data_IF_963533281875
#
_entry.id   IF_963533281875
#
_cell.length_a   1.000
_cell.length_b   1.000
_cell.length_c   1.000
_cell.angle_alpha   90.00
_cell.angle_beta   90.00
_cell.angle_gamma   90.00
#
_symmetry.space_group_name_H-M   'P 1'
#
loop_
_entity.id
_entity.type
_entity.pdbx_description
1 polymer ?
#
# COMPACT_ATOMS: atom_id res chain seq x y z
N UNK A 1 -4.97 2.23 -13.75
CA UNK A 1 -4.87 0.85 -13.45
C UNK A 1 -4.99 0.99 -11.48
N UNK A 2 -4.37 -0.23 -11.15
CA UNK A 2 -4.23 -0.67 -9.65
C UNK A 2 -4.32 0.70 -8.61
N UNK A 3 -2.21 1.08 -8.83
CA UNK A 3 -2.37 2.61 -8.31
C UNK A 3 -3.77 3.75 -8.26
N UNK A 4 -3.97 3.79 -9.64
CA UNK A 4 -5.21 4.93 -9.57
C UNK A 4 -6.50 4.66 -8.82
N UNK A 5 -7.20 3.22 -8.84
CA UNK A 5 -7.72 2.92 -8.30
C UNK A 5 -7.74 2.86 -6.78
N UNK A 6 -6.39 2.51 -6.46
CA UNK A 6 -6.37 2.62 -4.98
C UNK A 6 -6.25 4.19 -3.80
N UNK A 7 -5.55 5.21 -4.90
CA UNK A 7 -5.52 6.69 -4.56
C UNK A 7 -6.66 7.01 -5.02
N UNK A 8 -7.12 7.15 -6.18
CA UNK A 8 -8.27 7.91 -6.73
C UNK A 8 -9.17 8.00 -6.77
N UNK A 9 -9.56 6.27 -5.89
CA UNK A 9 -10.70 5.37 -6.07
C UNK A 9 -11.04 5.01 -4.54
N UNK A 10 -10.21 4.42 -3.55
CA UNK A 10 -10.59 3.52 -2.51
C UNK A 10 -10.34 4.76 -1.35
N UNK A 11 -9.10 5.72 -1.56
CA UNK A 11 -8.83 6.79 -0.71
C UNK A 11 -9.54 7.78 -0.69
N UNK A 12 -10.22 7.96 -2.12
CA UNK A 12 -10.70 9.16 -1.63
C UNK A 12 -12.19 8.72 -0.93
N UNK A 13 -12.76 7.47 -1.09
CA UNK A 13 -13.87 7.47 -0.59
C UNK A 13 -13.87 6.83 0.70
N UNK A 14 -12.84 6.25 0.95
CA UNK A 14 -12.12 6.68 2.86
C UNK A 14 -12.26 8.06 3.37
N UNK A 15 -11.47 8.98 2.92
CA UNK A 15 -11.94 9.75 3.57
C UNK A 15 -12.79 10.88 3.40
N UNK A 16 -14.58 10.64 2.31
CA UNK A 16 -15.40 10.96 2.24
C UNK A 16 -16.21 10.33 3.38
N UNK A 17 -15.93 9.35 4.02
CA UNK A 17 -16.78 8.79 4.80
C UNK A 17 -17.40 7.66 4.80
N UNK A 18 -17.13 7.28 3.11
CA UNK A 18 -18.30 6.26 2.57
C UNK A 18 -18.17 5.16 3.73
N UNK A 19 -16.91 4.63 4.14
CA UNK A 19 -17.30 3.32 5.02
C UNK A 19 -17.01 3.57 6.48
N UNK A 20 -18.81 4.23 6.42
CA UNK A 20 -19.18 4.54 8.12
C UNK A 20 -19.03 3.08 8.98
N UNK A 21 -19.05 1.81 8.38
CA UNK A 21 -19.19 1.01 9.50
C UNK A 21 -17.50 0.32 9.91
N UNK A 22 -16.73 1.13 9.46
CA UNK A 22 -15.07 0.76 9.82
C UNK A 22 -15.01 1.69 10.43
N UNK A 23 -15.51 2.51 10.95
CA UNK A 23 -15.25 4.28 11.68
C UNK A 23 -14.98 4.97 10.28
N UNK A 24 -14.57 6.50 11.04
CA UNK A 24 -14.19 7.62 10.09
C UNK A 24 -12.79 8.23 10.36
N UNK A 25 -12.39 7.62 11.22
CA UNK A 25 -10.57 8.34 11.52
C UNK A 25 -9.68 7.44 10.76
N UNK A 26 -9.21 7.56 9.35
CA UNK A 26 -8.09 6.87 8.86
C UNK A 26 -6.82 7.91 8.73
N UNK A 27 -5.95 7.63 9.47
CA UNK A 27 -4.13 7.75 8.67
C UNK A 27 -3.61 6.57 7.74
N UNK A 28 -2.91 6.83 6.88
CA UNK A 28 -3.05 6.32 5.89
C UNK A 28 -1.59 6.43 5.01
N UNK A 29 -0.80 5.51 5.16
CA UNK A 29 0.34 5.79 4.83
C UNK A 29 0.56 4.82 3.22
N UNK A 30 1.04 5.17 1.94
CA UNK A 30 1.64 4.86 0.90
C UNK A 30 2.97 4.60 0.61
N UNK A 31 3.25 3.43 0.59
CA UNK A 31 5.15 2.98 0.07
C UNK A 31 4.88 2.20 -1.20
N UNK A 32 6.11 2.18 -1.86
CA UNK A 32 6.31 1.24 -2.86
C UNK A 32 8.06 0.54 -2.11
N UNK A 33 7.65 -1.02 -1.82
CA UNK A 33 9.14 -1.66 -1.51
C UNK A 33 10.47 -1.29 -2.37
N UNK A 34 10.23 -1.20 -3.43
CA UNK A 34 11.38 -0.97 -4.38
C UNK A 34 12.63 -0.08 -3.44
N UNK A 35 13.99 -0.44 -3.36
CA UNK A 35 14.97 -0.25 -2.81
C UNK A 35 15.19 -0.52 -1.51
N UNK A 36 14.88 -1.39 -0.77
CA UNK A 36 14.46 -2.05 0.34
C UNK A 36 13.43 -1.29 1.54
N UNK A 37 12.43 -2.44 1.70
CA UNK A 37 11.09 -2.45 2.22
C UNK A 37 10.75 -1.37 3.57
N UNK A 38 11.75 -1.72 4.46
CA UNK A 38 11.91 -1.13 5.75
C UNK A 38 11.97 0.52 5.94
N UNK A 39 12.97 1.06 4.78
CA UNK A 39 13.68 2.44 4.31
C UNK A 39 12.34 2.76 4.21
N UNK A 40 11.36 2.61 2.73
CA UNK A 40 10.64 3.15 2.32
C UNK A 40 9.49 2.96 3.13
N UNK A 41 8.93 2.21 3.90
CA UNK A 41 7.80 1.85 4.64
C UNK A 41 8.41 3.51 6.23
N UNK A 42 9.35 3.37 6.79
CA UNK A 42 9.79 4.21 7.74
C UNK A 42 9.67 5.83 7.04
N UNK A 43 9.81 6.28 5.54
CA UNK A 43 10.00 7.52 4.72
C UNK A 43 8.33 7.54 5.14
N UNK A 44 7.68 6.16 4.32
CA UNK A 44 5.83 6.81 4.50
C UNK A 44 5.50 7.17 5.46
N UNK A 45 6.06 6.35 6.47
CA UNK A 45 5.19 6.68 7.82
C UNK A 45 5.59 8.10 8.41
N UNK A 46 6.88 8.69 8.24
CA UNK A 46 6.77 10.39 8.43
C UNK A 46 6.21 11.10 7.62
N UNK A 47 6.07 10.94 6.21
CA UNK A 47 5.53 11.92 5.23
C UNK A 47 4.25 11.83 5.29
N UNK A 48 3.32 10.65 6.12
CA UNK A 48 1.83 10.88 6.38
C UNK A 48 1.95 11.04 7.66
N UNK A 49 2.07 12.06 8.20
CA UNK A 49 2.66 13.00 9.36
C UNK A 49 2.09 12.23 10.57
N UNK A 50 2.16 11.38 10.62
CA UNK A 50 1.91 10.58 11.94
C UNK A 50 3.06 10.06 12.92
N UNK A 51 4.03 11.10 12.03
CA UNK A 51 5.16 11.21 12.90
C UNK A 51 5.90 12.59 12.95
N UNK A 52 6.03 13.18 13.97
CA UNK A 52 6.87 14.43 13.79
C UNK A 52 8.37 14.62 12.86
N UNK A 53 8.34 14.90 11.22
CA UNK A 53 9.49 15.15 10.52
C UNK A 53 10.13 15.77 11.41
N UNK A 54 10.18 16.80 12.02
CA UNK A 54 11.46 17.80 12.85
C UNK A 54 12.13 17.46 13.36
N UNK A 55 11.73 16.13 14.02
CA UNK A 55 12.34 15.11 15.29
C UNK A 55 14.20 14.50 13.94
N UNK A 56 14.66 14.88 15.28
CA UNK A 56 16.19 14.41 14.54
C UNK A 56 16.50 13.12 14.59
N UNK A 57 16.68 12.26 13.79
CA UNK A 57 16.67 10.65 13.24
C UNK A 57 15.73 9.92 13.29
N UNK A 58 14.22 10.50 13.39
CA UNK A 58 12.99 10.26 12.99
C UNK A 58 13.13 8.83 11.93
N UNK A 59 13.49 9.05 11.09
CA UNK A 59 13.47 7.68 10.03
C UNK A 59 14.51 6.85 10.82
N UNK A 60 15.27 7.40 11.48
CA UNK A 60 16.64 5.81 12.06
C UNK A 60 16.17 5.18 13.22
N UNK A 61 15.01 5.76 13.77
CA UNK A 61 14.49 5.32 15.06
C UNK A 61 13.42 4.53 14.55
N UNK A 62 12.13 4.95 13.74
CA UNK A 62 11.49 4.27 13.31
C UNK A 62 12.17 2.96 12.57
N UNK A 63 13.15 3.18 11.52
CA UNK A 63 13.81 1.52 10.94
C UNK A 63 14.17 0.83 11.61
N UNK A 64 15.03 1.18 12.79
CA UNK A 64 15.30 0.51 13.76
C UNK A 64 14.26 -0.57 14.56
N UNK A 65 13.27 0.50 14.80
CA UNK A 65 12.13 -0.45 15.70
C UNK A 65 11.08 -1.50 14.80
N UNK A 66 10.75 -0.78 13.49
CA UNK A 66 10.35 -1.69 12.10
C UNK A 66 11.33 -2.83 11.46
N UNK A 67 12.63 -2.92 12.28
CA UNK A 67 13.50 -3.68 12.04
C UNK A 67 13.62 -5.47 13.46
N UNK A 68 12.78 -4.84 14.43
CA UNK A 68 13.01 -5.45 15.67
C UNK A 68 12.57 -6.91 16.00
N UNK A 69 11.19 -6.95 15.41
CA UNK A 69 10.89 -7.99 15.47
C UNK A 69 9.57 -8.28 14.13
N UNK A 70 8.70 -9.36 14.41
CA UNK A 70 7.32 -9.49 13.70
C UNK A 70 6.53 -8.22 14.08
N UNK A 71 6.79 -7.61 15.37
CA UNK A 71 5.72 -6.65 15.75
C UNK A 71 6.07 -5.27 15.52
N UNK A 72 7.19 -4.80 14.49
CA UNK A 72 7.54 -3.63 14.23
C UNK A 72 7.07 -2.56 13.69
N UNK A 73 5.72 -3.06 12.95
CA UNK A 73 4.63 -1.64 12.59
C UNK A 73 3.27 -1.61 14.03
N UNK A 74 3.28 -2.97 14.47
CA UNK A 74 2.58 -2.47 15.55
C UNK A 74 3.10 -1.79 16.56
N UNK A 75 4.45 -2.17 16.93
CA UNK A 75 5.27 -1.19 18.37
C UNK A 75 5.03 0.32 17.35
N UNK A 76 5.74 0.68 16.09
CA UNK A 76 5.77 1.91 15.49
C UNK A 76 3.99 2.23 15.54
N UNK A 77 3.19 2.14 15.35
CA UNK A 77 1.31 2.94 14.89
C UNK A 77 1.52 3.08 16.39
N UNK A 78 1.33 2.47 17.85
CA UNK A 78 1.21 2.78 18.87
C UNK A 78 2.30 3.75 19.33
N UNK A 79 3.78 3.77 19.49
CA UNK A 79 4.41 5.07 19.38
C UNK A 79 3.95 6.24 18.51
N UNK A 80 3.32 6.08 17.72
CA UNK A 80 2.32 7.75 16.80
C UNK A 80 1.70 7.81 17.77
N UNK A 81 0.88 6.79 19.06
CA UNK A 81 0.07 7.91 19.80
C UNK A 81 -1.20 8.65 18.68
N UNK A 82 -1.49 7.59 17.77
CA UNK A 82 -2.72 7.91 17.30
C UNK A 82 -3.99 8.24 18.09
N UNK A 83 -5.07 9.37 17.65
CA UNK A 83 -6.08 9.26 18.06
C UNK A 83 -7.38 8.46 18.78
N UNK A 84 -7.44 7.68 19.76
CA UNK A 84 -8.36 6.69 19.86
C UNK A 84 -9.56 6.90 19.21
N UNK A 85 -9.15 5.46 18.25
CA UNK A 85 -10.65 5.38 17.44
C UNK A 85 -10.06 5.03 15.59
N UNK A 86 -8.86 5.60 16.03
CA UNK A 86 -8.24 6.08 14.44
C UNK A 86 -8.09 4.88 13.40
N UNK A 87 -8.01 4.21 12.58
CA UNK A 87 -7.58 2.95 12.18
C UNK A 87 -6.60 3.35 11.44
N UNK A 88 -5.34 2.69 11.43
CA UNK A 88 -4.09 2.80 10.30
C UNK A 88 -4.38 2.17 8.96
N UNK A 89 -4.53 2.58 7.94
CA UNK A 89 -4.16 1.53 6.67
C UNK A 89 -2.40 2.38 5.91
N UNK A 90 -1.80 0.70 5.73
CA UNK A 90 -0.54 0.60 4.93
C UNK A 90 -1.03 0.00 3.47
N UNK A 91 -0.81 0.87 2.15
CA UNK A 91 -0.91 0.63 1.27
C UNK A 91 0.26 0.40 0.59
N UNK A 92 0.95 -0.52 -0.03
CA UNK A 92 1.71 -1.39 -0.22
C UNK A 92 1.65 -1.62 -1.72
N UNK A 93 1.80 -0.31 -2.94
CA UNK A 93 1.79 -0.41 -3.97
C UNK A 93 2.95 -0.69 -4.86
N UNK A 94 2.69 -1.58 -5.59
CA UNK A 94 3.77 -1.76 -6.68
C UNK A 94 4.41 -2.91 -5.58
N UNK A 95 3.61 -4.10 -5.45
CA UNK A 95 3.69 -4.95 -4.20
C UNK A 95 5.51 -6.17 -5.23
N UNK A 96 5.04 -5.87 -6.46
CA UNK A 96 6.00 -7.16 -7.03
C UNK A 96 7.39 -6.43 -7.11
N UNK A 97 8.05 -5.19 -6.94
CA UNK A 97 9.19 -5.20 -6.44
C UNK A 97 9.56 -5.71 -4.93
N UNK A 98 9.19 -6.54 -4.26
CA UNK A 98 9.68 -7.44 -3.15
C UNK A 98 10.46 -8.52 -3.57
N UNK A 99 9.61 -8.93 -4.84
CA UNK A 99 10.45 -10.21 -5.01
C UNK A 99 11.81 -9.99 -6.21
N UNK A 100 11.82 -8.52 -6.66
CA UNK A 100 12.76 -8.32 -7.39
C UNK A 100 14.01 -7.60 -5.93
N UNK A 101 13.86 -7.45 -5.11
CA UNK A 101 14.77 -6.73 -3.76
C UNK A 101 15.28 -8.24 -3.33
N UNK A 102 14.62 -8.97 -3.04
CA UNK A 102 14.91 -10.48 -2.55
C UNK A 102 15.81 -10.84 -3.30
N UNK A 103 15.75 -11.34 -4.58
CA UNK A 103 16.44 -11.99 -5.75
C UNK A 103 17.96 -10.65 -6.11
N UNK A 104 19.08 -9.78 -5.38
CA UNK A 104 19.19 -9.05 -5.43
C UNK A 104 20.74 -9.71 -4.13
N UNK A 105 20.35 -10.39 -3.19
CA UNK A 105 21.45 -11.00 -1.77
C UNK A 105 20.60 -11.55 -1.00
N UNK A 106 21.46 -12.62 -0.64
CA UNK A 106 20.93 -13.17 0.93
C UNK A 106 20.65 -12.41 2.58
N UNK A 107 21.09 -11.11 2.09
CA UNK A 107 20.54 -9.58 3.40
C UNK A 107 19.30 -9.19 2.63
N UNK A 108 18.99 -8.67 1.52
CA UNK A 108 18.01 -8.44 0.51
C UNK A 108 16.89 -9.74 0.97
N UNK A 109 17.16 -10.68 0.88
CA UNK A 109 15.89 -11.67 0.52
C UNK A 109 15.88 -11.86 1.93
N UNK A 110 16.01 -12.14 3.34
CA UNK A 110 16.04 -11.84 4.57
C UNK A 110 15.38 -10.88 5.19
N UNK A 111 15.43 -9.90 4.78
CA UNK A 111 14.69 -8.27 4.77
C UNK A 111 13.19 -8.60 4.11
N UNK A 112 12.91 -8.96 2.93
CA UNK A 112 11.86 -9.10 1.82
C UNK A 112 10.74 -9.98 3.21
N UNK A 113 11.67 -10.98 3.50
CA UNK A 113 10.76 -11.87 4.21
C UNK A 113 10.60 -11.30 5.51
N UNK A 114 11.34 -10.72 6.34
CA UNK A 114 11.18 -10.33 7.83
C UNK A 114 10.15 -9.19 7.49
N UNK A 115 9.64 -8.10 6.57
CA UNK A 115 9.07 -7.16 5.95
C UNK A 115 7.49 -7.78 5.93
N UNK A 116 7.36 -9.12 4.59
CA UNK A 116 6.49 -9.87 4.72
C UNK A 116 5.84 -10.35 6.16
N UNK A 117 6.41 -11.01 6.73
CA UNK A 117 6.06 -11.23 7.95
C UNK A 117 5.65 -10.76 9.15
N UNK A 118 6.23 -9.59 9.21
CA UNK A 118 5.70 -8.16 9.82
C UNK A 118 4.67 -7.53 9.44
N UNK A 119 4.33 -7.20 8.21
CA UNK A 119 2.91 -6.80 7.76
C UNK A 119 1.72 -8.02 7.87
N UNK A 120 1.96 -8.94 8.23
CA UNK A 120 0.94 -10.17 7.95
C UNK A 120 0.83 -9.93 9.23
N UNK A 121 2.11 -10.03 10.17
CA UNK A 121 1.71 -10.42 12.09
C UNK A 121 0.67 -8.91 12.15
N UNK A 122 0.72 -7.77 11.47
CA UNK A 122 0.45 -6.72 12.16
C UNK A 122 -1.05 -6.67 11.65
N UNK A 123 -1.54 -6.93 10.43
CA UNK A 123 -2.97 -7.53 10.06
C UNK A 123 -3.71 -8.47 11.32
N UNK A 124 -2.92 -9.32 11.73
CA UNK A 124 -3.98 -9.99 12.41
C UNK A 124 -4.05 -9.42 13.90
N UNK A 125 -3.39 -8.19 14.42
CA UNK A 125 -3.27 -7.85 15.64
C UNK A 125 -4.88 -7.11 15.78
N UNK A 126 -5.78 -7.55 17.03
CA UNK A 126 -7.10 -6.69 17.45
C UNK A 126 -6.67 -5.27 18.55
N UNK A 127 -5.43 -5.63 19.10
CA UNK A 127 -5.50 -4.36 19.65
C UNK A 127 -5.05 -2.95 19.25
N UNK A 128 -4.33 -2.89 17.73
CA UNK A 128 -4.32 -1.80 16.95
C UNK A 128 -4.96 -1.98 15.57
N UNK A 129 -5.75 -1.09 15.46
CA UNK A 129 -6.70 -1.52 14.25
C UNK A 129 -5.59 -0.96 12.56
N UNK A 130 -4.75 -2.15 12.63
CA UNK A 130 -4.07 -1.96 11.09
C UNK A 130 -4.84 -3.05 9.96
N UNK A 131 -4.82 -2.11 9.08
CA UNK A 131 -5.24 -2.97 8.14
C UNK A 131 -4.01 -2.75 6.52
N UNK A 132 -3.70 -3.79 6.15
CA UNK A 132 -2.71 -3.87 4.93
C UNK A 132 -3.48 -4.10 3.11
N UNK A 133 -3.52 -3.07 2.91
CA UNK A 133 -3.79 -3.35 1.24
C UNK A 133 -2.40 -3.37 0.26
N UNK A 134 -2.21 -4.72 -0.24
CA UNK A 134 -0.96 -4.42 -1.17
C UNK A 134 -1.55 -4.56 -2.91
N UNK A 135 -1.04 -3.76 -4.18
CA UNK A 135 -1.01 -4.29 -5.58
C UNK A 135 -0.18 -4.62 -6.09
N UNK A 136 -0.35 -5.68 -6.85
CA UNK A 136 0.57 -6.36 -7.56
C UNK A 136 -0.02 -6.75 -8.86
N UNK A 137 0.59 -6.71 -10.09
CA UNK A 137 0.89 -7.32 -11.27
C UNK A 137 0.04 -8.92 -10.83
N UNK A 138 -0.66 -9.70 -11.47
CA UNK A 138 -1.26 -10.79 -11.45
C UNK A 138 -0.17 -11.76 -12.24
N UNK A 139 0.60 -11.54 -12.85
CA UNK A 139 1.70 -12.89 -13.46
C UNK A 139 2.33 -12.76 -11.93
N UNK A 140 2.80 -12.12 -11.19
CA UNK A 140 3.61 -12.18 -9.91
C UNK A 140 3.05 -12.84 -8.77
N UNK A 141 1.19 -13.32 -9.17
CA UNK A 141 0.63 -14.69 -7.63
C UNK A 141 1.56 -15.53 -7.45
N UNK A 142 2.04 -16.17 -8.33
CA UNK A 142 2.95 -17.33 -8.07
C UNK A 142 4.34 -17.29 -7.18
N UNK A 143 4.60 -15.91 -7.31
CA UNK A 143 6.05 -15.51 -6.30
C UNK A 143 5.46 -15.34 -4.79
N UNK A 144 4.69 -15.27 -5.04
CA UNK A 144 3.66 -15.13 -3.19
C UNK A 144 4.31 -16.88 -2.44
N UNK A 145 4.27 -17.65 -3.03
CA UNK A 145 4.12 -18.75 -2.39
C UNK A 145 5.85 -19.13 -2.08
N UNK A 146 6.85 -17.94 -2.49
CA UNK A 146 7.93 -18.23 -1.99
C UNK A 146 8.03 -17.63 -0.56
N UNK A 147 7.13 -17.11 0.16
CA UNK A 147 7.12 -16.42 1.31
C UNK A 147 6.12 -16.97 2.39
N UNK A 148 6.08 -17.49 3.60
CA UNK A 148 5.25 -18.20 4.39
C UNK A 148 4.38 -17.42 5.08
N UNK A 149 2.89 -18.06 4.87
CA UNK A 149 1.85 -17.45 5.17
C UNK A 149 0.97 -16.50 4.72
N UNK A 150 1.93 -15.69 3.39
CA UNK A 150 1.33 -14.23 2.21
C UNK A 150 0.30 -15.15 1.40
N UNK A 151 0.53 -16.47 0.16
CA UNK A 151 -0.72 -17.26 -0.08
C UNK A 151 -1.56 -17.62 0.65
N UNK A 152 -2.13 -17.39 2.00
CA UNK A 152 -2.70 -17.72 2.85
C UNK A 152 -3.95 -16.44 2.54
N UNK A 153 -3.43 -15.11 2.92
CA UNK A 153 -3.82 -14.14 3.39
C UNK A 153 -4.27 -13.62 1.61
N UNK A 154 -3.24 -13.79 1.01
CA UNK A 154 -3.75 -13.50 -0.67
C UNK A 154 -5.11 -14.41 -1.11
N UNK A 155 -5.46 -15.63 -0.72
CA UNK A 155 -6.68 -16.51 -1.18
C UNK A 155 -7.45 -15.72 -0.37
N UNK A 156 -7.58 -15.68 0.92
CA UNK A 156 -8.79 -14.68 1.58
C UNK A 156 -9.09 -13.61 1.34
N UNK A 157 -8.06 -12.74 0.68
CA UNK A 157 -8.26 -11.05 0.47
C UNK A 157 -8.48 -10.89 -0.66
N UNK A 158 -8.33 -11.94 -1.72
CA UNK A 158 -7.61 -11.01 -3.30
C UNK A 158 -9.00 -10.63 -3.99
N UNK A 159 -9.03 -9.47 -4.92
CA UNK A 159 -9.59 -8.86 -5.36
C UNK A 159 -8.62 -8.71 -7.13
N UNK A 160 -9.43 -9.47 -8.12
CA UNK A 160 -8.77 -9.22 -9.25
C UNK A 160 -9.47 -8.29 -9.97
N UNK A 161 -8.98 -7.36 -10.19
CA UNK A 161 -9.19 -6.35 -11.40
C UNK A 161 -9.38 -6.60 -12.94
N UNK A 162 -10.44 -6.50 -13.36
CA UNK A 162 -10.66 -6.66 -14.91
C UNK A 162 -9.81 -5.54 -15.39
N UNK A 163 -9.63 -6.70 -17.22
CA UNK A 163 -9.54 -5.61 -18.07
C UNK A 163 -10.84 -4.36 -18.24
N UNK A 164 -10.11 -2.96 -18.64
CA UNK A 164 -11.38 -2.33 -18.79
C UNK A 164 -11.24 -3.11 -20.58
N UNK A 165 -12.83 -2.66 -20.55
CA UNK A 165 -13.68 -2.64 -21.49
C UNK A 165 -12.97 -1.50 -22.89
N UNK A 166 -13.45 -1.38 -23.73
CA UNK A 166 -13.01 -0.33 -25.25
C UNK A 166 -13.89 0.64 -24.49
N UNK A 167 -15.38 0.71 -23.96
CA UNK A 167 -16.00 1.56 -23.60
C UNK A 167 -14.99 2.51 -22.16
N UNK A 168 -15.11 1.45 -21.02
CA UNK A 168 -14.60 2.18 -19.99
C UNK A 168 -12.73 3.10 -20.31
N UNK A 169 -12.10 2.17 -21.40
CA UNK A 169 -10.74 2.79 -21.89
C UNK A 169 -11.24 4.33 -22.52
N UNK A 170 -12.24 4.41 -23.33
CA UNK A 170 -12.76 5.64 -23.60
C UNK A 170 -13.42 6.86 -22.98
N UNK A 171 -14.32 6.39 -21.76
CA UNK A 171 -14.50 7.26 -20.64
C UNK A 171 -13.30 7.66 -19.71
N UNK A 172 -12.17 6.35 -19.59
CA UNK A 172 -10.98 7.58 -18.75
C UNK A 172 -10.55 8.26 -19.22
N UNK A 173 -10.09 8.16 -20.85
CA UNK A 173 -9.08 8.88 -21.84
C UNK A 173 -10.13 10.35 -21.47
N UNK A 174 -11.35 10.46 -22.05
CA UNK A 174 -12.14 11.66 -22.45
C UNK A 174 -12.95 12.12 -20.99
N UNK A 175 -12.51 11.79 -19.94
CA UNK A 175 -12.70 12.43 -18.74
C UNK A 175 -11.87 12.83 -17.97
N UNK A 176 -10.88 12.90 -17.95
CA UNK A 176 -9.71 13.91 -17.87
C UNK A 176 -9.38 15.30 -18.78
N UNK A 177 -9.47 14.70 -20.24
CA UNK A 177 -9.91 16.06 -21.53
C UNK A 177 -10.53 16.99 -20.96
N UNK A 178 -11.88 16.11 -21.15
CA UNK A 178 -13.56 17.28 -20.53
C UNK A 178 -13.05 17.95 -19.63
N UNK A 179 -12.77 17.47 -18.47
CA UNK A 179 -12.38 18.60 -17.30
C UNK A 179 -11.27 19.69 -17.61
N UNK A 180 -10.00 19.08 -17.92
CA UNK A 180 -9.26 19.81 -18.71
C UNK A 180 -9.08 21.12 -20.07
N UNK A 181 -10.67 21.37 -20.56
CA UNK A 181 -11.42 21.77 -21.02
C UNK A 181 -11.01 21.99 -22.52
N UNK A 182 -10.18 20.97 -23.00
CA UNK A 182 -10.08 20.46 -24.38
C UNK A 182 -10.92 19.22 -25.11
N UNK A 183 -10.25 19.13 -26.15
CA UNK A 183 -11.24 17.93 -26.67
C UNK A 183 -10.45 17.09 -27.78
N UNK A 184 -10.53 15.49 -27.46
CA UNK A 184 -9.62 14.80 -28.11
C UNK A 184 -10.07 14.65 -29.80
N UNK A 185 -9.00 14.25 -30.97
CA UNK A 185 -9.71 14.02 -32.02
C UNK A 185 -10.16 12.91 -32.01
N UNK A 186 -11.55 12.60 -33.04
CA UNK A 186 -12.11 11.82 -33.29
C UNK A 186 -11.37 10.66 -33.18
N UNK A 187 -10.24 10.73 -34.92
CA UNK A 187 -9.20 9.97 -35.20
C UNK A 187 -8.60 8.86 -34.12
N UNK A 188 -8.21 9.68 -32.64
CA UNK A 188 -7.41 9.16 -31.79
C UNK A 188 -8.03 7.46 -30.93
N UNK A 189 -9.62 8.36 -30.86
CA UNK A 189 -10.74 7.86 -30.03
C UNK A 189 -10.90 6.16 -31.04
N UNK A 190 -10.67 6.25 -32.13
CA UNK A 190 -11.18 5.54 -33.24
C UNK A 190 -9.73 4.11 -33.16
N UNK A 191 -8.24 4.82 -32.67
CA UNK A 191 -7.30 3.66 -32.92
C UNK A 191 -7.63 2.64 -31.59
N UNK A 192 -8.27 3.02 -30.46
CA UNK A 192 -8.36 2.51 -29.26
C UNK A 192 -9.07 1.48 -28.83
#
# INVERSE_FOLDING_TARGET
GKSSLVRCGLLSELYGGSFLEAGTDWEVAVMNPGGGPFNQLSKSLVDSDIYDSEEADVHLKLNATLRRSRLGLVEAIRQAALPEGTNFLLVVDQFEEIFRYSEAGEEEEEAADDFISMILEASKQSGVPIYVIITMRSDYIGDCSKFEGLPEEINEGEYLIPRLSREEYKSVIEGPVRVGGTKLAPRLLQRL
#
